data_IF_474748062593
#
_entry.id   IF_474748062593
#
_cell.length_a   1.000
_cell.length_b   1.000
_cell.length_c   1.000
_cell.angle_alpha   90.00
_cell.angle_beta   90.00
_cell.angle_gamma   90.00
#
_symmetry.space_group_name_H-M   'P 1'
#
loop_
_entity.id
_entity.type
_entity.pdbx_description
1 polymer ?
#
# COMPACT_ATOMS: atom_id res chain seq x y z
N UNK A 1 -7.42 8.31 -11.10
CA UNK A 1 -8.26 7.20 -11.58
C UNK A 1 -6.65 5.59 -10.91
N UNK A 2 -6.64 5.25 -10.34
CA UNK A 2 -5.84 3.98 -9.87
C UNK A 2 -6.17 2.20 -10.48
N UNK A 3 -5.51 1.76 -10.95
CA UNK A 3 -5.64 0.33 -11.28
C UNK A 3 -4.53 -0.34 -10.24
N UNK A 4 -5.26 -1.42 -9.18
CA UNK A 4 -3.77 -1.80 -8.39
C UNK A 4 -4.34 -3.72 -8.65
N UNK A 5 -3.56 -4.51 -7.50
CA UNK A 5 -3.41 -5.89 -7.44
C UNK A 5 -3.80 -5.94 -6.23
N UNK A 6 -4.40 -7.41 -6.30
CA UNK A 6 -4.37 -7.98 -4.96
C UNK A 6 -2.61 -8.51 -4.20
N UNK A 7 -2.75 -8.64 -3.25
CA UNK A 7 -1.51 -8.91 -2.41
C UNK A 7 -1.14 -10.21 -3.28
N UNK A 8 0.88 -10.04 -2.95
CA UNK A 8 1.23 -11.11 -3.17
C UNK A 8 2.54 -11.19 -2.28
N UNK A 9 2.89 -12.65 -2.09
CA UNK A 9 3.50 -13.08 -1.51
C UNK A 9 3.35 -12.36 -0.03
N UNK A 10 4.43 -11.48 0.63
CA UNK A 10 4.76 -11.01 2.15
C UNK A 10 4.10 -9.37 2.05
N UNK A 11 4.11 -9.41 0.61
CA UNK A 11 3.25 -7.82 0.21
C UNK A 11 1.43 -7.58 0.27
N UNK A 12 1.31 -6.64 1.00
CA UNK A 12 0.05 -6.48 1.28
C UNK A 12 -1.28 -5.99 -0.16
N UNK A 13 -2.23 -6.14 -0.95
CA UNK A 13 -3.00 -5.62 -2.16
C UNK A 13 -3.88 -4.61 -1.77
N UNK A 14 -3.66 -3.39 -2.17
CA UNK A 14 -4.43 -2.43 -2.19
C UNK A 14 -6.43 -2.51 -2.46
N UNK A 15 -6.12 -3.99 -3.43
CA UNK A 15 -7.87 -4.18 -3.86
C UNK A 15 -8.00 -4.84 -2.42
N UNK A 16 -7.03 -6.02 -2.01
CA UNK A 16 -7.84 -6.85 -0.51
C UNK A 16 -7.95 -5.82 0.61
N UNK A 17 -7.25 -4.61 0.56
CA UNK A 17 -7.49 -3.42 1.86
C UNK A 17 -8.94 -2.84 1.44
N UNK A 18 -9.10 -2.50 0.38
CA UNK A 18 -10.37 -1.86 -0.60
C UNK A 18 -11.75 -2.61 0.04
N UNK A 19 -11.51 -4.12 0.12
CA UNK A 19 -12.32 -5.20 0.20
C UNK A 19 -12.66 -5.61 1.54
N UNK A 20 -12.10 -5.02 2.23
CA UNK A 20 -11.90 -5.15 4.22
C UNK A 20 -12.97 -4.26 4.32
N UNK A 21 -13.03 -3.08 4.07
CA UNK A 21 -14.20 -2.16 3.79
C UNK A 21 -15.82 -2.83 3.55
N UNK A 22 -16.37 -3.28 4.23
CA UNK A 22 -18.04 -3.98 3.87
C UNK A 22 -18.54 -3.54 2.82
N UNK A 23 -19.06 -4.27 1.58
CA UNK A 23 -20.01 -3.68 0.88
C UNK A 23 -19.11 -3.19 -0.64
N UNK A 24 -17.86 -2.67 -0.34
CA UNK A 24 -17.22 -2.11 -1.56
C UNK A 24 -16.74 -2.81 -2.72
N UNK A 25 -16.94 -2.86 -3.94
CA UNK A 25 -16.73 -2.68 -5.37
C UNK A 25 -15.33 -3.00 -5.67
N UNK A 26 -14.66 -3.57 -6.31
CA UNK A 26 -13.32 -3.84 -6.72
C UNK A 26 -13.24 -3.86 -7.66
N UNK A 27 -14.48 -4.42 -8.62
CA UNK A 27 -14.42 -4.68 -10.17
C UNK A 27 -15.65 -3.82 -10.70
N UNK A 28 -15.34 -2.64 -11.20
CA UNK A 28 -16.55 -1.99 -11.91
C UNK A 28 -16.27 -2.11 -13.58
N UNK A 29 -17.23 -1.91 -14.43
CA UNK A 29 -17.63 -1.63 -15.47
C UNK A 29 -16.97 -0.47 -15.86
N UNK A 30 -16.37 -0.47 -17.21
CA UNK A 30 -15.65 0.78 -18.01
C UNK A 30 -16.49 2.02 -18.05
N UNK A 31 -17.94 1.57 -18.07
CA UNK A 31 -18.96 2.62 -18.16
C UNK A 31 -18.85 3.27 -16.45
N UNK A 32 -18.87 2.63 -15.49
CA UNK A 32 -19.14 2.71 -13.68
C UNK A 32 -17.35 3.82 -13.43
N UNK A 33 -16.87 2.98 -13.95
CA UNK A 33 -15.15 3.60 -13.82
C UNK A 33 -15.20 5.32 -14.13
N UNK A 34 -15.49 5.64 -15.68
CA UNK A 34 -15.51 6.82 -16.12
C UNK A 34 -16.70 7.59 -15.92
N UNK A 35 -18.11 7.43 -15.16
CA UNK A 35 -18.80 7.99 -14.74
C UNK A 35 -17.97 8.51 -13.12
N UNK A 36 -17.69 7.44 -12.41
CA UNK A 36 -17.29 7.84 -11.04
C UNK A 36 -16.29 8.93 -10.96
N UNK A 37 -14.89 8.44 -11.76
CA UNK A 37 -13.95 9.13 -12.73
C UNK A 37 -14.18 10.99 -12.51
N UNK A 38 -15.29 10.95 -13.69
CA UNK A 38 -15.81 12.16 -13.95
C UNK A 38 -16.85 13.14 -12.89
N UNK A 39 -17.04 12.38 -12.17
CA UNK A 39 -18.10 12.94 -11.29
C UNK A 39 -17.59 13.40 -9.99
N UNK A 40 -16.20 12.07 -9.16
CA UNK A 40 -15.65 12.29 -7.63
C UNK A 40 -14.00 12.75 -8.08
N UNK A 41 -13.54 12.81 -9.40
CA UNK A 41 -12.15 12.51 -9.38
C UNK A 41 -10.80 11.93 -9.31
N UNK A 42 -11.72 10.32 -8.16
CA UNK A 42 -10.85 9.48 -8.51
C UNK A 42 -11.74 8.11 -8.42
N UNK A 43 -11.39 7.35 -8.16
CA UNK A 43 -11.55 5.52 -8.36
C UNK A 43 -10.72 4.45 -8.40
N UNK A 44 -10.78 3.95 -7.62
CA UNK A 44 -9.34 2.37 -7.46
C UNK A 44 -9.89 0.98 -7.65
N UNK A 45 -9.75 0.46 -8.72
CA UNK A 45 -10.43 -0.69 -9.22
C UNK A 45 -9.03 -1.65 -9.52
N UNK A 46 -9.58 -3.40 -9.59
CA UNK A 46 -8.94 -4.21 -9.46
C UNK A 46 -8.66 -4.59 -11.16
N UNK A 47 -7.09 -5.02 -11.30
CA UNK A 47 -6.78 -4.83 -12.99
C UNK A 47 -8.10 -5.45 -13.70
N UNK A 48 -8.52 -5.10 -15.13
CA UNK A 48 -9.50 -5.93 -16.02
C UNK A 48 -8.53 -6.80 -16.45
N UNK A 49 -8.71 -7.80 -16.66
CA UNK A 49 -8.35 -8.97 -17.81
C UNK A 49 -7.83 -8.27 -19.34
N UNK A 50 -8.22 -7.37 -19.92
CA UNK A 50 -8.45 -6.77 -20.86
C UNK A 50 -7.13 -5.44 -20.96
N UNK A 51 -6.59 -5.25 -19.95
CA UNK A 51 -5.39 -4.20 -20.02
C UNK A 51 -4.11 -5.16 -20.28
N UNK A 52 -3.22 -4.29 -21.19
CA UNK A 52 -2.20 -4.92 -21.09
C UNK A 52 -1.93 -6.76 -20.62
N UNK A 53 -2.70 -7.50 -21.56
CA UNK A 53 -2.49 -9.04 -21.83
C UNK A 53 -1.32 -9.68 -21.96
N UNK A 54 -0.78 -9.13 -22.61
CA UNK A 54 1.08 -9.82 -23.08
C UNK A 54 1.78 -9.74 -21.79
N UNK A 55 1.48 -8.90 -20.80
CA UNK A 55 2.79 -8.51 -19.51
C UNK A 55 1.63 -9.45 -18.95
N UNK A 56 0.30 -9.85 -18.82
CA UNK A 56 -0.43 -10.76 -17.86
C UNK A 56 0.28 -12.41 -18.27
N UNK A 57 0.74 -12.68 -19.40
CA UNK A 57 1.02 -14.03 -19.89
C UNK A 57 2.56 -13.88 -19.69
N UNK A 58 3.13 -13.18 -19.51
CA UNK A 58 5.16 -12.79 -19.42
C UNK A 58 4.68 -12.95 -17.59
N UNK A 59 4.07 -12.01 -17.23
CA UNK A 59 3.87 -12.23 -15.81
C UNK A 59 3.89 -13.68 -14.75
N UNK A 60 3.27 -14.30 -15.59
CA UNK A 60 3.15 -15.75 -14.74
C UNK A 60 3.83 -16.43 -15.42
N UNK A 61 4.85 -16.24 -17.08
CA UNK A 61 6.21 -17.13 -16.85
C UNK A 61 7.01 -16.61 -16.22
N UNK A 62 7.26 -15.15 -15.68
CA UNK A 62 8.55 -15.16 -14.92
C UNK A 62 8.06 -15.44 -13.21
N UNK A 63 6.80 -16.32 -12.53
CA UNK A 63 6.97 -16.34 -11.31
C UNK A 63 7.65 -17.72 -11.44
N UNK A 64 7.90 -18.44 -12.59
CA UNK A 64 7.80 -20.26 -12.45
C UNK A 64 9.56 -19.98 -13.53
N UNK A 65 10.38 -19.14 -13.48
CA UNK A 65 11.27 -18.97 -14.00
C UNK A 65 12.35 -18.56 -14.05
N UNK A 66 12.96 -18.13 -12.90
CA UNK A 66 13.46 -17.72 -11.73
C UNK A 66 14.31 -16.03 -12.14
N UNK A 67 12.87 -15.43 -12.55
CA UNK A 67 13.16 -14.17 -13.44
C UNK A 67 12.28 -13.19 -12.64
N UNK A 68 11.84 -13.27 -11.26
CA UNK A 68 10.88 -12.05 -10.48
C UNK A 68 12.11 -10.76 -9.82
N UNK A 69 13.36 -11.15 -10.14
CA UNK A 69 14.11 -10.19 -9.54
C UNK A 69 14.67 -8.98 -10.87
N UNK A 70 14.26 -9.94 -12.26
CA UNK A 70 14.63 -8.96 -13.43
C UNK A 70 14.79 -7.81 -13.28
N UNK A 71 15.44 -6.75 -13.04
CA UNK A 71 15.10 -5.64 -13.70
C UNK A 71 14.33 -4.92 -14.36
N UNK A 72 14.62 -5.31 -16.08
CA UNK A 72 14.22 -4.85 -17.08
C UNK A 72 12.75 -5.78 -17.13
N UNK A 73 12.45 -6.91 -16.30
CA UNK A 73 11.03 -7.57 -16.68
C UNK A 73 10.02 -6.54 -15.60
N UNK A 74 11.07 -6.29 -14.33
CA UNK A 74 10.26 -5.46 -13.71
C UNK A 74 9.55 -3.89 -14.53
N UNK A 75 10.38 -3.60 -14.67
CA UNK A 75 10.09 -2.34 -15.37
C UNK A 75 9.05 -2.52 -16.41
N UNK A 76 9.22 -3.29 -17.77
CA UNK A 76 8.63 -3.50 -18.49
C UNK A 76 7.37 -3.80 -18.02
N UNK A 77 7.15 -4.89 -16.92
CA UNK A 77 5.63 -4.63 -16.63
C UNK A 77 5.21 -3.69 -15.84
N UNK A 78 5.48 -3.26 -14.97
CA UNK A 78 4.55 -1.78 -14.53
C UNK A 78 4.53 -0.63 -15.24
N UNK A 79 5.38 -0.47 -16.34
CA UNK A 79 5.51 0.71 -17.20
C UNK A 79 4.25 0.23 -18.19
N UNK A 80 3.91 -0.90 -18.87
CA UNK A 80 3.46 -1.28 -20.00
C UNK A 80 2.00 -1.12 -18.90
N UNK A 81 1.61 -1.66 -17.72
CA UNK A 81 -0.03 -1.17 -17.22
C UNK A 81 -0.14 0.29 -17.08
N UNK A 82 0.90 1.56 -16.61
CA UNK A 82 0.29 2.85 -16.40
C UNK A 82 0.43 3.28 -17.75
N UNK A 83 1.20 3.10 -18.66
CA UNK A 83 0.95 3.15 -20.68
C UNK A 83 -0.37 2.78 -21.22
N UNK A 84 -0.94 1.81 -21.09
CA UNK A 84 -1.99 1.19 -21.80
C UNK A 84 -2.84 1.90 -20.85
N UNK A 85 -2.84 2.67 -19.53
CA UNK A 85 -4.12 3.22 -18.58
C UNK A 85 -4.22 4.83 -19.25
N UNK A 86 -3.32 5.13 -20.21
CA UNK A 86 -3.96 6.16 -20.76
C UNK A 86 -2.62 7.36 -19.66
N UNK A 87 -2.28 7.20 -18.80
CA UNK A 87 -2.30 8.23 -18.17
C UNK A 87 -1.11 9.54 -18.48
N UNK A 88 -1.60 10.54 -18.19
CA UNK A 88 -0.73 11.79 -18.71
C UNK A 88 0.55 12.27 -17.90
N UNK A 89 0.88 11.86 -16.53
CA UNK A 89 1.82 11.92 -15.72
C UNK A 89 1.92 10.85 -14.90
N UNK A 90 2.99 9.67 -14.35
CA UNK A 90 3.22 8.97 -13.93
C UNK A 90 4.25 9.17 -12.35
N UNK A 91 4.00 9.04 -11.04
CA UNK A 91 4.61 9.21 -10.44
C UNK A 91 5.00 7.81 -9.87
N UNK A 92 6.42 7.05 -9.09
CA UNK A 92 6.74 5.84 -9.16
C UNK A 92 7.08 6.02 -7.54
N UNK A 93 6.99 5.12 -6.89
CA UNK A 93 6.93 5.12 -5.77
C UNK A 93 8.19 3.84 -5.95
N UNK A 94 9.32 3.63 -5.88
CA UNK A 94 10.19 2.52 -5.71
C UNK A 94 10.91 2.34 -4.67
N UNK A 95 10.43 1.18 -3.95
CA UNK A 95 10.62 0.97 -2.44
C UNK A 95 11.74 0.18 -2.21
N UNK A 96 12.91 0.24 -1.62
CA UNK A 96 14.59 -0.35 -1.20
C UNK A 96 13.98 -0.87 0.07
N UNK A 97 15.27 -1.82 0.68
CA UNK A 97 15.55 -2.65 1.99
C UNK A 97 14.89 -3.80 2.14
N UNK A 98 14.77 -4.36 3.26
CA UNK A 98 14.74 -5.84 3.80
C UNK A 98 13.28 -6.60 3.43
N UNK A 99 12.03 -5.42 3.24
CA UNK A 99 10.36 -5.60 2.70
C UNK A 99 10.27 -5.61 1.31
N UNK A 100 11.48 -4.94 0.42
CA UNK A 100 11.48 -4.20 -1.25
C UNK A 100 12.11 -5.79 -1.87
N UNK A 101 11.74 -5.73 -2.53
CA UNK A 101 12.50 -6.70 -3.77
C UNK A 101 14.04 -5.86 -4.21
N UNK A 102 13.77 -4.70 -4.35
CA UNK A 102 15.00 -4.12 -4.30
C UNK A 102 16.35 -4.35 -3.23
N UNK A 103 16.99 -4.57 -3.04
CA UNK A 103 17.99 -4.31 -1.61
C UNK A 103 18.69 -3.41 -1.01
N UNK A 104 19.08 -2.64 -1.85
CA UNK A 104 19.61 -1.39 -1.98
C UNK A 104 19.28 -0.62 -2.76
N UNK A 105 20.15 0.42 -2.36
CA UNK A 105 19.95 1.92 -3.35
C UNK A 105 20.56 1.98 -4.65
N UNK A 106 21.58 1.09 -5.09
CA UNK A 106 21.60 1.12 -6.43
C UNK A 106 21.13 0.44 -7.28
N UNK A 107 20.17 -0.64 -6.85
CA UNK A 107 19.55 -1.36 -7.37
C UNK A 107 17.74 -0.41 -8.34
N UNK A 108 17.45 0.18 -6.86
CA UNK A 108 16.10 0.49 -6.75
C UNK A 108 16.80 2.19 -7.57
N UNK A 109 17.63 2.97 -7.86
CA UNK A 109 17.97 3.77 -8.65
C UNK A 109 18.10 3.55 -9.94
N UNK A 110 18.90 1.97 -10.49
CA UNK A 110 18.70 1.31 -10.98
C UNK A 110 17.40 1.35 -12.16
N UNK A 111 16.09 0.79 -11.51
CA UNK A 111 14.60 0.55 -11.59
C UNK A 111 14.30 1.64 -11.97
N UNK A 112 14.42 2.99 -11.26
CA UNK A 112 13.89 4.15 -11.04
C UNK A 112 14.06 4.42 -12.30
N UNK A 113 15.33 4.95 -12.99
CA UNK A 113 15.96 5.27 -13.79
C UNK A 113 15.28 5.11 -15.37
N UNK A 114 14.94 3.67 -15.28
CA UNK A 114 14.93 2.97 -16.41
C UNK A 114 13.30 2.78 -16.52
N UNK A 115 12.50 2.90 -15.38
CA UNK A 115 10.72 3.25 -15.58
C UNK A 115 10.90 4.71 -16.58
N UNK A 116 10.99 5.39 -15.75
CA UNK A 116 11.21 7.04 -16.02
C UNK A 116 11.84 7.52 -17.72
N UNK A 117 12.54 6.70 -18.12
CA UNK A 117 12.96 6.91 -19.67
C UNK A 117 12.57 5.65 -20.34
N UNK A 118 11.84 4.75 -19.97
CA UNK A 118 10.39 4.55 -20.62
C UNK A 118 9.25 5.29 -21.17
N UNK A 119 9.06 5.88 -19.70
CA UNK A 119 7.71 6.85 -20.14
C UNK A 119 7.94 7.84 -20.41
N UNK A 120 9.06 8.63 -20.16
CA UNK A 120 9.73 9.67 -21.36
C UNK A 120 9.42 9.67 -22.58
N UNK A 121 10.27 8.25 -22.73
CA UNK A 121 10.07 7.93 -24.56
C UNK A 121 9.04 7.53 -24.80
N UNK A 122 7.46 7.59 -23.88
CA UNK A 122 6.64 7.44 -24.77
C UNK A 122 5.63 8.83 -24.34
N UNK A 123 6.59 10.06 -23.96
CA UNK A 123 5.86 11.21 -24.08
C UNK A 123 4.93 11.72 -22.38
N UNK A 124 5.39 10.86 -21.61
CA UNK A 124 4.75 11.12 -20.41
C UNK A 124 5.69 11.67 -19.36
N UNK A 125 5.10 12.80 -19.01
CA UNK A 125 5.79 12.73 -17.35
C UNK A 125 5.85 11.77 -16.39
N UNK A 126 7.16 11.68 -16.09
CA UNK A 126 7.60 10.11 -15.21
C UNK A 126 8.15 11.22 -14.27
N UNK A 127 8.06 11.01 -13.13
CA UNK A 127 9.31 10.70 -11.77
C UNK A 127 9.09 9.96 -10.94
N UNK A 128 10.36 9.61 -9.97
CA UNK A 128 10.35 8.10 -8.97
C UNK A 128 10.53 8.77 -7.61
N UNK A 129 10.05 8.32 -6.99
CA UNK A 129 10.67 8.56 -5.64
C UNK A 129 11.51 7.49 -4.95
N UNK A 130 12.40 7.09 -4.24
CA UNK A 130 12.82 6.03 -3.72
C UNK A 130 12.81 5.91 -2.14
N UNK A 131 11.74 5.29 -1.28
CA UNK A 131 11.61 4.96 -0.30
C UNK A 131 12.16 3.84 0.38
N UNK A 132 12.41 3.74 1.98
CA UNK A 132 12.78 2.91 2.66
C UNK A 132 11.53 1.54 3.60
N UNK A 133 12.13 0.71 3.07
CA UNK A 133 11.34 -0.36 3.48
C UNK A 133 12.08 -1.14 4.56
N UNK A 134 13.39 -0.61 4.88
CA UNK A 134 13.89 -1.64 6.07
C UNK A 134 12.94 -1.40 7.59
N UNK A 135 12.27 -0.74 7.18
CA UNK A 135 11.32 -0.56 8.62
C UNK A 135 9.43 -0.32 7.63
N UNK A 136 8.80 -1.27 8.41
CA UNK A 136 6.87 -1.04 7.95
C UNK A 136 7.01 0.23 8.27
N UNK A 137 6.12 0.98 7.17
CA UNK A 137 5.74 2.36 7.12
C UNK A 137 4.04 2.10 8.20
N UNK A 138 4.03 2.94 8.85
CA UNK A 138 3.20 3.54 9.41
C UNK A 138 3.14 2.29 10.89
N UNK A 139 2.10 2.10 11.30
CA UNK A 139 2.42 1.20 12.81
C UNK A 139 1.34 -0.66 12.22
N UNK A 140 0.40 0.04 11.58
CA UNK A 140 -0.58 -1.16 11.13
C UNK A 140 -0.10 -1.98 10.08
N UNK A 141 -0.06 -3.55 9.67
CA UNK A 141 0.09 -4.17 8.88
C UNK A 141 -0.74 -5.23 9.06
N UNK A 142 -1.63 -5.25 8.03
CA UNK A 142 -3.34 -6.03 7.81
C UNK A 142 -4.43 -4.99 7.22
N UNK A 143 -5.04 -5.52 6.03
CA UNK A 143 -5.81 -5.27 5.50
C UNK A 143 -6.71 -4.16 5.91
N UNK A 144 -7.91 -4.70 6.66
CA UNK A 144 -8.98 -3.64 7.67
C UNK A 144 -7.85 -2.50 9.00
N UNK A 145 -7.08 -3.05 9.34
CA UNK A 145 -5.84 -2.32 10.48
C UNK A 145 -5.30 -1.08 9.40
N UNK A 146 -4.62 -1.28 8.39
CA UNK A 146 -4.16 -0.57 7.50
C UNK A 146 -5.24 0.61 6.63
N UNK A 147 -6.28 0.16 6.94
CA UNK A 147 -7.45 1.55 6.12
C UNK A 147 -8.00 2.23 7.02
N UNK A 148 -7.92 1.31 8.42
CA UNK A 148 -8.05 2.51 10.06
C UNK A 148 -6.64 3.64 9.95
N UNK A 149 -5.69 3.11 9.91
CA UNK A 149 -4.57 3.77 9.98
C UNK A 149 -4.32 4.91 8.63
N UNK A 150 -4.99 4.46 7.78
CA UNK A 150 -4.96 5.35 6.18
C UNK A 150 -6.12 6.78 6.36
N UNK A 151 -7.22 6.50 7.13
CA UNK A 151 -8.08 7.38 7.92
C UNK A 151 -7.88 8.38 8.69
N UNK A 152 -7.04 7.79 9.81
CA UNK A 152 -6.34 8.56 10.67
C UNK A 152 -5.19 8.93 10.17
N UNK A 153 -4.35 9.33 9.00
CA UNK A 153 -3.92 10.02 8.04
C UNK A 153 -4.32 11.22 7.63
N UNK A 154 -5.59 11.15 7.14
CA UNK A 154 -6.37 11.60 6.28
C UNK A 154 -7.13 12.85 7.35
N UNK A 155 -7.42 12.33 8.55
CA UNK A 155 -7.55 13.02 9.65
C UNK A 155 -6.63 13.93 10.36
N UNK A 156 -5.34 13.78 10.04
CA UNK A 156 -4.32 14.82 10.44
C UNK A 156 -4.03 13.89 11.90
N UNK A 157 -3.85 12.61 12.26
CA UNK A 157 -4.29 11.87 13.42
C UNK A 157 -3.38 10.79 13.24
N UNK A 158 -2.41 10.65 11.85
CA UNK A 158 -1.86 9.12 11.28
C UNK A 158 -0.43 9.10 12.22
N UNK A 159 0.28 8.36 11.92
CA UNK A 159 2.45 8.23 11.59
C UNK A 159 2.42 9.32 11.04
N UNK A 160 4.05 9.47 11.65
CA UNK A 160 4.47 10.83 11.34
C UNK A 160 5.34 10.23 9.77
N UNK A 161 5.86 9.23 9.97
CA UNK A 161 6.55 8.57 8.47
C UNK A 161 5.54 8.23 7.41
N UNK A 162 4.58 7.47 7.53
CA UNK A 162 3.36 6.91 6.64
C UNK A 162 3.01 8.45 6.29
N UNK A 163 2.86 9.68 7.53
CA UNK A 163 1.92 10.91 6.69
C UNK A 163 2.79 11.39 5.94
N UNK A 164 4.24 11.92 5.95
CA UNK A 164 5.49 11.86 5.10
C UNK A 164 5.52 11.55 3.70
N UNK A 165 5.40 10.46 3.90
CA UNK A 165 5.18 9.60 2.78
C UNK A 165 4.52 9.63 1.63
N UNK A 166 2.80 10.09 1.93
CA UNK A 166 1.89 10.58 1.72
C UNK A 166 2.17 11.94 1.16
N UNK A 167 2.44 12.66 1.83
CA UNK A 167 2.77 14.26 1.63
C UNK A 167 3.71 14.37 0.27
N UNK A 168 5.00 13.80 0.47
CA UNK A 168 5.65 13.52 -0.62
C UNK A 168 5.08 13.18 -1.83
N UNK A 169 4.19 11.85 -2.24
CA UNK A 169 3.89 11.46 -3.19
C UNK A 169 2.86 12.66 -3.72
N UNK A 170 2.05 12.49 -2.89
CA UNK A 170 1.05 13.89 -3.28
C UNK A 170 1.35 15.24 -3.98
N UNK A 171 2.84 16.12 -3.05
CA UNK A 171 3.06 17.00 -3.27
C UNK A 171 3.64 16.88 -5.13
N UNK A 172 4.08 15.78 -5.38
CA UNK A 172 5.13 15.30 -6.65
C UNK A 172 3.86 14.67 -7.31
N UNK A 173 3.24 14.38 -7.40
CA UNK A 173 1.79 14.13 -8.23
C UNK A 173 0.99 15.65 -8.46
N UNK A 174 1.00 16.36 -7.91
CA UNK A 174 0.63 17.95 -8.15
C UNK A 174 1.37 18.41 -8.95
N UNK A 175 2.86 18.58 -8.41
CA UNK A 175 3.97 19.06 -9.16
C UNK A 175 4.22 18.85 -10.63
N UNK A 176 3.89 17.22 -11.10
CA UNK A 176 3.74 16.68 -12.46
C UNK A 176 2.89 17.49 -13.46
N UNK A 177 1.23 17.46 -12.60
CA UNK A 177 0.21 18.26 -12.66
C UNK A 177 0.08 19.48 -13.40
N UNK A 178 1.26 20.23 -12.79
CA UNK A 178 1.66 21.55 -13.12
C UNK A 178 0.71 22.95 -12.15
N UNK A 179 0.33 21.89 -10.96
CA UNK A 179 -0.46 22.96 -10.14
C UNK A 179 0.51 24.06 -9.30
N UNK A 180 1.69 24.17 -9.47
CA UNK A 180 2.70 25.29 -9.09
C UNK A 180 3.98 24.35 -8.68
N UNK A 181 4.46 25.55 -8.14
CA UNK A 181 6.16 25.10 -7.53
C UNK A 181 5.95 23.46 -6.25
N UNK A 182 6.91 23.41 -6.06
CA UNK A 182 7.18 21.88 -4.58
C UNK A 182 6.51 22.66 -3.88
N UNK A 183 6.94 24.16 -3.28
CA UNK A 183 6.84 24.09 -1.99
C UNK A 183 4.70 24.36 -2.03
N UNK A 184 4.56 25.16 -3.13
CA UNK A 184 3.01 24.85 -2.99
C UNK A 184 2.34 24.05 -3.00
N UNK A 185 2.31 22.88 -3.77
CA UNK A 185 1.85 21.63 -4.17
C UNK A 185 2.20 20.62 -2.75
N UNK A 186 3.02 20.80 -2.25
CA UNK A 186 3.36 20.74 -0.94
C UNK A 186 2.23 21.30 0.37
N UNK A 187 2.02 22.21 0.20
CA UNK A 187 1.06 23.27 0.82
C UNK A 187 -0.32 23.14 0.70
N UNK A 188 -0.39 22.69 -0.60
CA UNK A 188 -1.62 22.13 -1.02
C UNK A 188 -2.05 20.87 -0.75
N UNK A 189 -1.39 19.89 -0.47
CA UNK A 189 -1.37 18.89 0.42
C UNK A 189 -1.88 18.53 2.02
N UNK A 190 -1.02 19.10 2.30
CA UNK A 190 -1.06 19.51 3.97
C UNK A 190 -2.63 20.21 3.98
N UNK A 191 -2.56 21.29 3.19
CA UNK A 191 -4.24 21.92 3.20
C UNK A 191 -5.83 20.81 3.14
N UNK A 192 -5.63 20.12 1.85
CA UNK A 192 -6.95 19.25 2.38
C UNK A 192 -6.72 18.31 3.51
N UNK A 193 -5.72 17.71 4.00
CA UNK A 193 -5.50 17.20 5.34
C UNK A 193 -6.10 17.81 6.38
N UNK A 194 -5.90 19.13 6.81
CA UNK A 194 -6.20 19.96 7.66
C UNK A 194 -7.38 20.23 7.50
N UNK A 195 -7.95 20.64 6.49
CA UNK A 195 -9.29 21.29 6.23
C UNK A 195 -10.56 19.63 5.87
N UNK A 196 -10.07 18.30 5.98
CA UNK A 196 -10.58 17.40 6.10
C UNK A 196 -11.05 17.22 4.84
N UNK A 197 -10.85 18.05 3.71
CA UNK A 197 -11.45 17.73 2.39
C UNK A 197 -11.14 16.45 1.42
N UNK A 198 -9.82 15.97 1.91
CA UNK A 198 -9.40 14.46 1.60
C UNK A 198 -9.92 13.64 2.04
N UNK A 199 -10.10 13.65 3.65
CA UNK A 199 -11.15 12.32 4.46
C UNK A 199 -11.98 12.39 3.31
N UNK A 200 -12.88 13.07 3.13
CA UNK A 200 -14.26 13.26 2.56
C UNK A 200 -14.37 12.68 1.38
N UNK A 201 -13.18 12.91 0.13
CA UNK A 201 -13.21 12.65 -0.74
C UNK A 201 -12.80 10.73 -0.99
N UNK A 202 -12.35 10.94 0.31
CA UNK A 202 -11.92 9.20 0.25
C UNK A 202 -12.85 8.66 0.76
N UNK A 203 -14.25 9.18 1.82
CA UNK A 203 -15.63 8.81 1.95
C UNK A 203 -16.35 8.19 0.59
N UNK A 204 -16.62 9.51 -0.34
CA UNK A 204 -16.99 9.44 -1.39
C UNK A 204 -16.76 8.30 -2.44
N UNK A 205 -15.29 8.51 -2.59
CA UNK A 205 -15.25 7.17 -3.60
C UNK A 205 -15.39 5.73 -2.96
N UNK A 206 -15.29 5.36 -1.72
CA UNK A 206 -16.04 4.22 -1.05
C UNK A 206 -17.17 4.35 -1.12
N UNK A 207 -18.13 5.17 -1.01
CA UNK A 207 -19.28 4.92 -1.20
C UNK A 207 -19.60 4.76 -2.37
N UNK A 208 -18.82 5.42 -3.71
CA UNK A 208 -19.78 4.76 -4.93
C UNK A 208 -19.36 4.13 -5.23
N UNK A 209 -18.52 3.21 -4.79
CA UNK A 209 -18.33 1.95 -4.75
C UNK A 209 -19.00 1.07 -3.87
N UNK A 210 -19.94 1.23 -3.30
CA UNK A 210 -20.77 0.19 -2.54
C UNK A 210 -20.04 0.14 -1.24
N UNK A 211 -19.17 0.89 -0.67
CA UNK A 211 -18.59 0.13 0.76
C UNK A 211 -19.29 1.65 1.53
N UNK A 212 -19.17 0.47 2.87
CA UNK A 212 -19.72 1.25 4.13
C UNK A 212 -18.89 2.11 5.06
N UNK A 213 -19.07 3.49 4.68
CA UNK A 213 -18.39 4.58 5.02
C UNK A 213 -18.53 4.64 6.35
N UNK A 214 -19.26 4.28 7.50
CA UNK A 214 -19.71 3.90 9.11
C UNK A 214 -18.07 3.96 9.55
N UNK A 215 -17.94 2.45 8.78
CA UNK A 215 -16.25 2.20 9.83
C UNK A 215 -14.87 2.99 8.98
N UNK A 216 -15.32 3.80 8.19
CA UNK A 216 -14.39 4.93 7.81
C UNK A 216 -14.12 6.00 8.94
N UNK A 217 -15.32 6.11 8.96
CA UNK A 217 -15.32 7.27 9.92
C UNK A 217 -15.62 7.10 11.62
N UNK A 218 -15.66 5.72 11.75
CA UNK A 218 -15.24 5.02 13.37
C UNK A 218 -14.22 4.07 12.35
N UNK A 219 -13.46 3.99 12.93
CA UNK A 219 -12.60 2.64 13.01
C UNK A 219 -13.17 1.26 14.39
N UNK A 220 -13.36 2.21 15.26
CA UNK A 220 -13.88 0.84 16.09
C UNK A 220 -15.30 0.15 15.18
N UNK A 221 -15.65 0.70 14.74
CA UNK A 221 -16.69 -0.39 13.65
C UNK A 221 -16.26 -1.14 12.81
N UNK A 222 -14.98 -1.26 12.79
CA UNK A 222 -14.58 -2.36 11.65
C UNK A 222 -14.28 -4.01 12.48
N UNK A 223 -14.56 -5.17 11.74
CA UNK A 223 -14.81 -6.04 13.05
C UNK A 223 -13.21 -6.85 13.48
N UNK A 224 -13.49 -6.70 14.60
CA UNK A 224 -12.18 -7.11 15.20
C UNK A 224 -11.42 -8.75 15.16
N UNK A 225 -10.26 -8.81 14.85
CA UNK A 225 -9.89 -10.46 15.78
C UNK A 225 -10.23 -10.88 16.55
N UNK A 226 -10.64 -12.28 17.00
CA UNK A 226 -10.84 -12.89 18.14
C UNK A 226 -10.11 -12.89 19.53
N UNK A 227 -8.76 -13.13 18.57
CA UNK A 227 -7.65 -13.06 19.55
C UNK A 227 -6.34 -12.49 19.53
N UNK A 228 -5.47 -11.95 20.70
CA UNK A 228 -4.67 -10.95 20.19
C UNK A 228 -3.55 -11.48 21.49
N UNK A 229 -2.33 -11.07 20.77
CA UNK A 229 -1.44 -12.13 21.30
C UNK A 229 -0.05 -11.07 21.67
N UNK A 230 0.49 -10.48 22.53
CA UNK A 230 1.72 -9.77 22.69
C UNK A 230 2.86 -10.47 22.62
N UNK A 231 3.75 -9.77 21.29
CA UNK A 231 5.10 -10.45 21.90
C UNK A 231 5.75 -9.05 22.40
N UNK A 232 6.36 -9.26 23.48
CA UNK A 232 7.46 -8.59 24.54
C UNK A 232 8.56 -8.69 24.38
N UNK A 233 9.22 -7.72 24.39
CA UNK A 233 11.23 -7.47 24.97
C UNK A 233 11.25 -8.34 25.40
N UNK A 234 12.37 -9.30 25.79
CA UNK A 234 12.91 -10.13 26.62
C UNK A 234 13.81 -9.45 27.48
N UNK A 235 14.51 -8.24 26.93
CA UNK A 235 15.27 -7.23 28.08
C UNK A 235 15.13 -5.95 27.62
N UNK A 236 15.72 -5.15 28.74
CA UNK A 236 15.84 -4.04 28.36
C UNK A 236 16.88 -3.50 26.77
N UNK A 237 16.53 -2.45 26.10
CA UNK A 237 17.41 -2.18 25.15
C UNK A 237 16.76 -1.32 23.92
N UNK A 238 17.19 -1.70 22.49
CA UNK A 238 17.09 -0.91 21.38
C UNK A 238 16.14 -1.77 20.42
N UNK A 239 15.54 -1.48 19.35
CA UNK A 239 14.94 -1.97 18.55
C UNK A 239 16.01 -1.33 17.30
N UNK A 240 17.27 -2.18 17.02
CA UNK A 240 18.48 -2.30 16.02
C UNK A 240 17.92 -2.75 14.71
N UNK A 241 16.74 -3.45 14.32
CA UNK A 241 16.66 -4.04 12.98
C UNK A 241 15.42 -4.46 12.99
N UNK A 242 14.83 -3.94 11.81
CA UNK A 242 13.44 -4.89 11.21
C UNK A 242 13.57 -6.11 10.43
N UNK A 243 13.27 -6.98 10.37
CA UNK A 243 13.42 -7.60 9.21
C UNK A 243 11.74 -7.77 8.14
N UNK A 244 11.55 -6.70 7.57
CA UNK A 244 10.20 -6.06 7.44
C UNK A 244 9.55 -7.12 6.38
N UNK A 245 10.36 -8.11 5.50
CA UNK A 245 9.85 -9.55 4.47
C UNK A 245 9.01 -10.57 5.78
N UNK A 246 10.25 -10.46 7.35
CA UNK A 246 9.85 -11.69 7.98
C UNK A 246 8.28 -11.43 8.16
N UNK A 247 8.28 -9.97 8.95
CA UNK A 247 7.25 -9.18 9.45
C UNK A 247 5.94 -9.54 8.69
N UNK A 248 5.94 -9.27 7.38
CA UNK A 248 4.72 -9.45 6.52
C UNK A 248 4.41 -10.43 5.73
N UNK A 249 5.19 -11.66 6.02
CA UNK A 249 5.07 -12.94 6.05
C UNK A 249 4.56 -13.62 7.33
N UNK A 250 4.95 -12.86 8.37
CA UNK A 250 4.17 -13.60 9.80
C UNK A 250 2.69 -13.00 9.34
N UNK A 251 2.10 -12.09 8.87
CA UNK A 251 0.95 -11.36 8.64
C UNK A 251 0.04 -12.13 8.05
N UNK A 252 0.72 -12.80 6.78
CA UNK A 252 0.33 -13.48 5.72
C UNK A 252 -0.34 -15.01 6.93
N UNK A 253 0.57 -15.45 7.62
CA UNK A 253 0.31 -16.49 8.45
C UNK A 253 -0.87 -16.33 9.65
N UNK A 254 -1.15 -15.26 10.53
CA UNK A 254 -2.25 -14.55 10.78
C UNK A 254 -3.21 -14.41 9.74
N UNK A 255 -3.01 -14.87 8.63
CA UNK A 255 -4.57 -15.03 7.69
C UNK A 255 -4.64 -13.71 7.03
N UNK A 256 -3.91 -12.72 7.23
CA UNK A 256 -4.36 -11.16 6.55
C UNK A 256 -3.63 -11.69 5.12
N UNK A 257 -2.88 -12.37 4.22
CA UNK A 257 -2.57 -12.43 2.94
C UNK A 257 -3.39 -14.62 2.64
N UNK A 258 -2.75 -14.61 1.47
CA UNK A 258 -3.06 -15.68 0.85
C UNK A 258 -1.88 -16.28 0.44
N UNK A 259 -1.75 -17.48 0.99
CA UNK A 259 -0.37 -18.88 0.46
C UNK A 259 -0.54 -19.38 -0.48
N UNK A 260 -1.87 -19.74 -0.74
CA UNK A 260 -2.97 -19.88 -2.01
C UNK A 260 -3.82 -19.28 -2.65
N UNK A 261 -3.90 -19.06 -3.70
CA UNK A 261 -5.03 -18.58 -4.75
C UNK A 261 -6.06 -18.48 -4.21
N UNK A 262 -6.23 -19.43 -3.79
CA UNK A 262 -7.61 -20.07 -3.51
C UNK A 262 -7.95 -19.67 -1.64
N UNK A 263 -7.04 -19.10 -1.03
CA UNK A 263 -6.95 -18.64 0.64
C UNK A 263 -8.18 -17.62 0.79
N UNK A 264 -8.72 -18.13 1.28
CA UNK A 264 -10.00 -16.07 1.88
C UNK A 264 -8.99 -15.87 3.06
N UNK A 265 -9.02 -14.30 2.45
CA UNK A 265 -8.82 -13.20 4.02
C UNK A 265 -9.27 -13.18 5.07
N UNK A 266 -8.74 -13.01 6.07
CA UNK A 266 -9.39 -12.62 6.78
C UNK A 266 -8.63 -11.26 7.22
N UNK A 267 -9.77 -10.19 7.02
CA UNK A 267 -9.60 -8.75 7.25
C UNK A 267 -9.14 -7.80 8.26
N UNK A 268 -8.93 -8.77 9.08
CA UNK A 268 -9.40 -8.43 10.83
C UNK A 268 -8.21 -8.71 11.20
N UNK A 269 -7.11 -10.04 10.63
CA UNK A 269 -5.78 -10.50 11.11
C UNK A 269 -4.85 -9.30 10.51
N UNK A 270 -3.80 -9.31 11.13
CA UNK A 270 -2.71 -8.63 11.32
C UNK A 270 -1.65 -7.97 12.28
N UNK A 271 -0.93 -7.08 12.71
CA UNK A 271 0.52 -6.87 13.12
C UNK A 271 0.37 -5.37 13.63
N UNK A 272 0.49 -4.90 14.68
CA UNK A 272 0.26 -3.72 15.25
C UNK A 272 1.45 -3.16 15.71
N UNK A 273 2.80 -2.42 15.18
CA UNK A 273 3.51 -2.54 15.82
C UNK A 273 3.76 -1.30 16.69
N UNK A 274 3.94 -1.36 17.80
CA UNK A 274 4.43 -0.98 19.07
C UNK A 274 5.61 0.09 19.46
N UNK A 275 7.07 -0.84 18.20
CA UNK A 275 8.25 -0.36 18.70
C UNK A 275 8.70 -0.19 16.80
N UNK A 276 9.37 1.11 16.91
CA UNK A 276 10.36 0.48 15.33
C UNK A 276 11.40 0.83 15.79
N UNK A 277 12.44 0.68 14.25
CA UNK A 277 14.06 0.91 14.55
C UNK A 277 14.35 2.10 15.60
N UNK A 278 14.97 2.25 16.29
CA UNK A 278 15.91 3.28 16.90
C UNK A 278 14.88 3.51 18.44
N UNK A 279 13.83 2.82 18.32
CA UNK A 279 13.27 2.79 19.35
C UNK A 279 13.32 1.93 20.61
N UNK A 280 13.64 2.94 22.20
CA UNK A 280 13.82 1.95 23.13
C UNK A 280 12.76 0.86 24.05
N UNK A 281 13.42 -0.02 24.31
CA UNK A 281 12.08 -0.89 25.14
C UNK A 281 12.72 -1.31 26.08
N UNK A 282 12.05 -1.72 27.37
CA UNK A 282 11.64 -2.23 28.45
C UNK A 282 11.54 -3.96 28.65
N UNK A 283 12.24 -4.90 29.18
CA UNK A 283 11.98 -5.94 29.88
C UNK A 283 10.21 -6.63 29.72
N UNK A 284 9.69 -7.16 29.25
CA UNK A 284 7.86 -7.12 29.07
C UNK A 284 7.68 -6.50 28.53
N UNK A 285 8.05 -5.35 28.31
CA UNK A 285 7.25 -3.84 27.22
C UNK A 285 6.88 -4.62 25.50
N UNK A 286 5.49 -4.59 25.27
CA UNK A 286 5.02 -4.89 24.07
C UNK A 286 5.79 -4.46 22.86
N UNK A 287 6.07 -4.85 21.81
CA UNK A 287 6.76 -4.70 20.87
C UNK A 287 5.95 -4.45 19.51
N UNK A 288 5.17 -5.57 19.51
CA UNK A 288 3.67 -5.44 18.46
C UNK A 288 2.85 -6.48 19.23
N UNK A 289 1.50 -6.63 18.36
CA UNK A 289 0.63 -7.46 19.15
C UNK A 289 0.09 -8.28 17.65
N UNK A 290 0.06 -8.82 18.16
CA UNK A 290 -0.72 -10.29 16.41
C UNK A 290 -2.02 -10.25 16.79
N UNK A 291 -2.94 -10.42 15.83
CA UNK A 291 -4.23 -10.11 15.53
C UNK A 291 -4.70 -11.44 14.98
N UNK A 292 -5.79 -12.38 14.78
CA UNK A 292 -6.30 -13.58 14.53
C UNK A 292 -7.62 -14.06 14.24
N UNK A 293 -8.01 -14.72 13.92
CA UNK A 293 -9.11 -15.50 14.34
C UNK A 293 -9.15 -17.00 15.40
N UNK A 294 -7.85 -17.54 14.76
CA UNK A 294 -7.46 -18.64 14.94
C UNK A 294 -6.10 -18.38 16.06
N UNK A 295 -6.08 -18.94 17.67
CA UNK A 295 -5.14 -18.40 18.44
C UNK A 295 -3.89 -19.49 18.19
N UNK A 296 -3.42 -20.30 17.35
CA UNK A 296 -2.99 -21.69 17.13
C UNK A 296 -2.15 -20.67 15.92
N UNK A 297 -2.36 -20.00 15.03
CA UNK A 297 -1.28 -19.29 14.19
C UNK A 297 -0.39 -18.38 14.58
N UNK A 298 -0.64 -18.06 16.32
CA UNK A 298 0.38 -17.00 16.79
C UNK A 298 1.80 -18.01 17.11
N UNK A 299 1.81 -19.45 17.18
CA UNK A 299 3.00 -19.61 17.33
C UNK A 299 4.11 -19.74 16.03
N UNK A 300 3.24 -19.99 14.90
CA UNK A 300 3.92 -20.27 13.62
C UNK A 300 4.53 -18.69 12.95
N UNK A 301 3.92 -17.69 13.46
CA UNK A 301 3.76 -16.02 12.78
C UNK A 301 4.87 -15.87 13.85
#
# INVERSE_FOLDING_TARGET
AKMSGRGLGHTGGTIDKMESVPGTRTSLTQEEFFKQVNEIGISVIGQSGKIAVADKKLYALRDVTATVGCIPLIASSIMSKKLAAGSDAILLDVTMGSGAFMKNLDEAVELARLMVSIGTAHGRKVAALITDMDTPLGHNIGNSLEVAESMAVLQGKGPADLTEVCLQLASNMLYLAGKGEMAACRAMAEQVIADGSAFEICCKMFAAQGGDTSVLRDASLFRKAKYAHDICAPADGYIVQNDVERIGNASVLLGAGRIKKEDSIDFAAGIIMHKKLGDAVKAGEPICTLYADDDTLFAAA
#
